data_IF_935909154863
#
_entry.id   IF_935909154863
#
_cell.length_a   1.000
_cell.length_b   1.000
_cell.length_c   1.000
_cell.angle_alpha   90.00
_cell.angle_beta   90.00
_cell.angle_gamma   90.00
#
_symmetry.space_group_name_H-M   'P 1'
#
loop_
_entity.id
_entity.type
_entity.pdbx_description
1 polymer ?
#
# COMPACT_ATOMS: atom_id res chain seq x y z
N UNK A 1 9.84 -11.22 3.29
CA UNK A 1 9.49 -10.69 1.91
C UNK A 1 9.45 -9.74 1.11
N UNK A 2 10.74 -9.10 0.70
CA UNK A 2 10.97 -8.11 -0.60
C UNK A 2 9.82 -8.16 -1.50
N UNK A 3 8.53 -6.85 -1.24
CA UNK A 3 7.73 -6.68 -2.10
C UNK A 3 7.84 -5.44 -2.76
N UNK A 4 9.20 -5.01 -3.52
CA UNK A 4 8.95 -3.93 -4.07
C UNK A 4 8.64 -3.98 -5.41
N UNK A 5 7.95 -2.90 -6.00
CA UNK A 5 7.64 -3.14 -7.17
C UNK A 5 8.18 -3.85 -8.20
N UNK A 6 9.37 -4.00 -8.65
CA UNK A 6 10.44 -4.56 -9.62
C UNK A 6 10.21 -6.59 -9.20
N UNK A 7 10.32 -6.69 -7.74
CA UNK A 7 10.38 -8.28 -7.55
C UNK A 7 9.07 -8.72 -7.49
N UNK A 8 7.88 -7.90 -7.05
CA UNK A 8 6.72 -8.27 -7.02
C UNK A 8 6.47 -8.55 -8.54
N UNK A 9 6.74 -7.35 -9.56
CA UNK A 9 6.75 -7.63 -11.20
C UNK A 9 7.19 -9.22 -11.31
N UNK A 10 8.47 -9.62 -11.32
CA UNK A 10 9.09 -10.40 -11.67
C UNK A 10 8.34 -11.91 -10.81
N UNK A 11 8.10 -11.80 -9.88
CA UNK A 11 7.26 -13.19 -8.81
C UNK A 11 5.89 -13.43 -9.67
N UNK A 12 5.06 -12.14 -10.10
CA UNK A 12 4.22 -11.88 -10.49
C UNK A 12 4.02 -12.45 -12.32
N UNK A 13 5.18 -12.56 -12.48
CA UNK A 13 5.50 -12.08 -14.67
C UNK A 13 4.60 -13.08 -15.24
N UNK A 14 4.21 -14.39 -14.91
CA UNK A 14 3.08 -15.07 -15.22
C UNK A 14 1.60 -14.10 -15.04
N UNK A 15 1.58 -13.64 -14.68
CA UNK A 15 -0.16 -12.63 -14.95
C UNK A 15 0.28 -11.59 -15.98
N UNK A 16 1.33 -11.20 -16.57
CA UNK A 16 1.66 -10.00 -17.58
C UNK A 16 1.05 -10.20 -18.63
N UNK A 17 0.86 -11.31 -18.89
CA UNK A 17 0.03 -11.87 -20.62
C UNK A 17 -1.58 -11.71 -20.73
N UNK A 18 -1.98 -12.44 -19.59
CA UNK A 18 -3.14 -12.43 -19.54
C UNK A 18 -3.49 -12.86 -17.87
N UNK A 19 -3.77 -11.45 -17.43
CA UNK A 19 -3.95 -11.05 -15.82
C UNK A 19 -5.31 -11.87 -15.50
N UNK A 20 -6.75 -11.94 -15.84
CA UNK A 20 -7.72 -11.76 -15.59
C UNK A 20 -7.65 -13.82 -15.64
N UNK A 21 -7.30 -14.51 -16.79
CA UNK A 21 -7.13 -15.78 -16.63
C UNK A 21 -6.64 -16.21 -15.74
N UNK A 22 -5.25 -15.99 -15.47
CA UNK A 22 -4.30 -16.44 -14.54
C UNK A 22 -4.94 -16.10 -12.83
N UNK A 23 -6.01 -15.24 -12.70
CA UNK A 23 -6.35 -14.73 -11.39
C UNK A 23 -7.37 -15.99 -10.95
N UNK A 24 -8.36 -16.31 -12.22
CA UNK A 24 -9.30 -17.04 -11.81
C UNK A 24 -8.88 -18.17 -12.02
N UNK A 25 -7.43 -18.94 -13.06
CA UNK A 25 -6.82 -19.86 -12.56
C UNK A 25 -6.32 -20.31 -11.11
N UNK A 26 -5.67 -19.21 -10.63
CA UNK A 26 -5.15 -19.18 -9.43
C UNK A 26 -5.99 -19.50 -8.28
N UNK A 27 -7.19 -19.28 -7.90
CA UNK A 27 -8.08 -18.98 -6.88
C UNK A 27 -9.48 -20.13 -7.25
N UNK A 28 -9.64 -20.24 -8.92
CA UNK A 28 -10.98 -21.13 -8.76
C UNK A 28 -10.56 -22.26 -9.54
N UNK A 29 -11.34 -23.21 -9.42
CA UNK A 29 -11.05 -25.31 -9.73
C UNK A 29 -11.37 -24.99 -11.14
N UNK A 30 -10.39 -26.45 -12.10
CA UNK A 30 -10.57 -26.22 -13.60
C UNK A 30 -11.49 -26.37 -14.01
N UNK A 31 -12.69 -26.43 -13.38
CA UNK A 31 -14.07 -27.58 -14.35
C UNK A 31 -14.77 -26.05 -14.10
N UNK A 32 -14.34 -25.00 -13.60
CA UNK A 32 -14.82 -23.77 -13.58
C UNK A 32 -14.03 -22.79 -15.17
N UNK A 33 -13.00 -23.17 -15.10
CA UNK A 33 -12.28 -22.65 -16.42
C UNK A 33 -12.96 -22.86 -17.30
N UNK A 34 -12.90 -24.24 -17.33
CA UNK A 34 -13.09 -24.32 -19.35
C UNK A 34 -14.36 -23.27 -19.66
N UNK A 35 -15.82 -23.38 -19.01
CA UNK A 35 -16.45 -22.52 -19.36
C UNK A 35 -16.35 -21.22 -19.66
N UNK A 36 -15.53 -20.89 -19.17
CA UNK A 36 -15.18 -19.00 -18.69
C UNK A 36 -13.88 -18.44 -19.39
N UNK A 37 -12.64 -19.66 -20.15
CA UNK A 37 -11.96 -19.37 -20.68
C UNK A 37 -12.44 -18.34 -22.08
N UNK A 38 -13.17 -18.72 -22.84
CA UNK A 38 -14.38 -17.84 -23.89
C UNK A 38 -14.68 -16.32 -23.93
N UNK A 39 -14.77 -16.07 -22.85
CA UNK A 39 -15.32 -14.48 -22.32
C UNK A 39 -14.53 -13.93 -22.52
N UNK A 40 -14.09 -12.84 -23.17
CA UNK A 40 -13.49 -11.84 -23.46
C UNK A 40 -14.04 -10.88 -21.97
N UNK A 41 -15.02 -10.41 -21.74
CA UNK A 41 -15.54 -9.20 -20.57
C UNK A 41 -15.15 -9.87 -19.36
N UNK A 42 -14.47 -9.33 -18.38
CA UNK A 42 -13.84 -9.02 -17.17
C UNK A 42 -15.28 -9.81 -16.56
N UNK A 43 -16.29 -8.55 -16.17
CA UNK A 43 -17.76 -7.99 -15.40
C UNK A 43 -18.26 -10.03 -15.63
N UNK A 44 -18.78 -10.32 -16.86
CA UNK A 44 -19.43 -11.63 -16.90
C UNK A 44 -18.55 -12.58 -16.80
N UNK A 45 -17.21 -12.41 -16.68
CA UNK A 45 -16.24 -13.93 -16.77
C UNK A 45 -16.81 -14.05 -15.23
N UNK A 46 -16.30 -13.63 -14.58
CA UNK A 46 -16.23 -13.33 -12.83
C UNK A 46 -17.79 -13.35 -12.65
N UNK A 47 -18.37 -12.85 -13.03
CA UNK A 47 -20.28 -13.13 -12.30
C UNK A 47 -20.17 -14.81 -12.66
N UNK A 48 -19.92 -15.01 -14.16
CA UNK A 48 -20.28 -16.64 -14.23
C UNK A 48 -19.34 -17.52 -13.46
N UNK A 49 -18.22 -17.14 -12.82
CA UNK A 49 -17.43 -17.94 -11.91
C UNK A 49 -17.85 -17.77 -10.54
N UNK A 50 -18.52 -16.77 -10.28
CA UNK A 50 -18.95 -16.26 -8.51
C UNK A 50 -20.95 -16.95 -8.65
N UNK A 51 -21.21 -17.92 -9.69
CA UNK A 51 -23.12 -17.71 -9.34
C UNK A 51 -23.27 -19.13 -8.68
N UNK A 52 -22.00 -20.05 -8.34
CA UNK A 52 -22.00 -20.53 -6.78
C UNK A 52 -22.14 -20.51 -5.66
N UNK A 53 -21.64 -18.66 -5.43
CA UNK A 53 -20.76 -18.58 -4.36
C UNK A 53 -21.99 -17.50 -3.82
N UNK A 54 -22.53 -17.74 -2.59
CA UNK A 54 -23.10 -17.26 -1.26
C UNK A 54 -23.16 -15.85 -1.42
N UNK A 55 -21.86 -15.14 -1.42
CA UNK A 55 -20.94 -14.10 -0.54
C UNK A 55 -20.44 -13.33 -2.03
N UNK A 56 -21.09 -13.61 -3.52
CA UNK A 56 -20.35 -13.53 -4.67
C UNK A 56 -20.30 -11.95 -4.84
N UNK A 57 -21.00 -10.87 -4.14
CA UNK A 57 -21.01 -9.90 -4.44
C UNK A 57 -19.50 -8.92 -3.86
N UNK A 58 -19.35 -9.52 -2.75
CA UNK A 58 -17.98 -9.40 -1.49
C UNK A 58 -16.65 -9.60 -2.29
N UNK A 59 -17.00 -11.25 -2.97
CA UNK A 59 -16.03 -11.45 -3.78
C UNK A 59 -15.30 -11.03 -4.89
N UNK A 60 -16.72 -10.59 -5.75
CA UNK A 60 -16.50 -9.83 -6.82
C UNK A 60 -15.80 -8.04 -6.93
N UNK A 61 -16.47 -7.86 -5.40
CA UNK A 61 -15.64 -6.36 -5.10
C UNK A 61 -13.81 -6.52 -4.37
N UNK A 62 -13.44 -7.39 -4.08
CA UNK A 62 -12.17 -8.58 -3.76
C UNK A 62 -11.43 -8.38 -5.03
N UNK A 63 -11.94 -9.25 -5.71
CA UNK A 63 -11.14 -9.39 -7.12
C UNK A 63 -10.97 -8.25 -7.66
N UNK A 64 -12.00 -7.17 -7.67
CA UNK A 64 -11.72 -6.17 -8.83
C UNK A 64 -10.74 -5.08 -8.61
N UNK A 65 -10.28 -4.75 -6.74
CA UNK A 65 -9.80 -4.17 -6.44
C UNK A 65 -8.03 -4.96 -6.25
N UNK A 66 -8.42 -6.36 -6.26
CA UNK A 66 -6.89 -6.93 -6.60
C UNK A 66 -6.69 -6.91 -7.89
N UNK A 67 -7.34 -7.27 -8.96
CA UNK A 67 -7.41 -6.96 -10.54
C UNK A 67 -6.24 -5.64 -10.73
N UNK A 68 -7.32 -4.49 -10.24
CA UNK A 68 -7.05 -3.10 -10.36
C UNK A 68 -5.21 -2.62 -9.56
N UNK A 69 -5.38 -3.51 -8.61
CA UNK A 69 -4.16 -3.30 -7.87
C UNK A 69 -2.68 -3.95 -8.93
N UNK A 70 -2.93 -5.30 -9.09
CA UNK A 70 -1.85 -5.77 -10.47
C UNK A 70 -1.56 -4.95 -11.39
N UNK A 71 -3.05 -4.50 -12.47
CA UNK A 71 -2.82 -3.47 -13.47
C UNK A 71 -2.01 -2.32 -13.17
N UNK A 72 -2.28 -1.70 -11.93
CA UNK A 72 -1.27 -0.55 -11.72
C UNK A 72 0.21 -0.89 -11.10
N UNK A 73 -0.03 -2.21 -10.81
CA UNK A 73 1.89 -2.45 -10.23
C UNK A 73 2.77 -2.84 -11.78
N UNK A 74 1.72 -3.48 -12.79
CA UNK A 74 2.25 -3.91 -14.31
C UNK A 74 2.76 -2.26 -14.90
N UNK A 75 1.51 -1.84 -14.49
CA UNK A 75 1.69 -0.33 -15.00
C UNK A 75 2.93 0.86 -14.64
N UNK A 76 3.26 -0.07 -13.61
CA UNK A 76 3.62 1.19 -12.59
C UNK A 76 5.65 1.45 -13.19
N UNK A 77 5.74 2.97 -12.98
CA UNK A 77 6.94 3.32 -14.02
C UNK A 77 7.79 3.85 -13.06
N UNK A 78 9.40 3.42 -12.59
CA UNK A 78 10.12 4.41 -11.62
C UNK A 78 9.83 6.03 -11.96
N UNK A 79 9.59 6.84 -11.15
CA UNK A 79 9.46 8.17 -11.68
C UNK A 79 10.74 8.89 -11.98
N UNK A 80 10.45 9.43 -12.60
CA UNK A 80 11.64 10.57 -13.05
C UNK A 80 12.06 11.43 -12.09
N UNK A 81 11.51 11.93 -11.00
CA UNK A 81 11.76 12.91 -10.31
C UNK A 81 11.74 11.87 -8.88
N UNK A 82 13.02 12.03 -8.29
CA UNK A 82 12.97 10.96 -6.82
C UNK A 82 12.54 11.78 -5.87
N UNK A 83 11.85 11.14 -5.16
CA UNK A 83 11.38 11.92 -3.87
C UNK A 83 13.02 12.59 -3.18
N UNK A 84 12.82 13.60 -2.03
CA UNK A 84 13.37 14.33 -1.28
C UNK A 84 13.48 14.24 -0.18
N UNK A 85 12.19 13.87 0.33
CA UNK A 85 11.26 13.00 1.79
C UNK A 85 12.76 12.40 2.61
N UNK A 86 12.69 12.50 3.61
CA UNK A 86 13.08 11.52 4.45
C UNK A 86 12.18 10.61 4.39
N UNK A 87 12.46 9.25 4.25
CA UNK A 87 12.00 8.19 4.28
C UNK A 87 12.10 7.05 5.66
N UNK A 88 11.05 6.33 6.01
CA UNK A 88 12.02 5.37 7.03
C UNK A 88 10.84 4.26 7.11
N UNK A 89 11.89 3.08 6.67
CA UNK A 89 11.07 1.90 6.05
C UNK A 89 10.97 0.70 7.61
N UNK A 90 10.12 0.61 7.94
CA UNK A 90 9.85 -0.15 9.18
C UNK A 90 9.84 -1.54 9.11
N UNK A 91 10.48 -2.64 9.54
CA UNK A 91 10.50 -3.89 8.79
C UNK A 91 10.20 -4.81 9.75
N UNK A 92 10.01 -6.18 9.69
CA UNK A 92 9.88 -7.08 10.75
C UNK A 92 11.08 -7.79 10.91
N UNK A 93 11.13 -8.70 12.31
CA UNK A 93 12.43 -9.41 12.41
C UNK A 93 12.92 -10.47 11.37
N UNK A 94 14.05 -10.94 11.30
CA UNK A 94 14.77 -11.59 10.14
C UNK A 94 14.48 -10.76 8.88
N UNK A 95 14.74 -9.46 8.42
CA UNK A 95 14.67 -8.58 7.14
C UNK A 95 16.55 -8.44 7.75
N UNK A 96 17.12 -7.89 6.16
CA UNK A 96 18.48 -7.53 6.35
C UNK A 96 18.31 -6.16 6.70
N UNK A 97 19.96 -5.75 7.29
CA UNK A 97 19.85 -4.68 7.78
C UNK A 97 19.96 -3.39 6.22
N UNK A 98 20.23 -3.98 5.27
CA UNK A 98 20.92 -3.04 3.95
C UNK A 98 19.69 -3.44 3.12
N UNK A 99 18.79 -4.63 3.15
CA UNK A 99 17.72 -4.39 2.56
C UNK A 99 16.30 -3.16 2.31
N UNK A 100 16.41 -1.99 1.65
CA UNK A 100 15.63 -1.32 1.26
C UNK A 100 14.58 -1.51 0.98
N UNK A 101 14.48 -2.94 0.22
CA UNK A 101 13.13 -3.08 -0.62
C UNK A 101 13.41 -1.99 -2.32
N UNK A 102 14.59 -2.26 -2.85
CA UNK A 102 14.49 -1.22 -4.11
C UNK A 102 14.21 0.22 -3.68
N UNK A 103 13.89 1.09 -2.47
CA UNK A 103 13.69 2.29 -2.58
C UNK A 103 14.66 3.29 -2.60
N UNK A 104 15.97 2.75 -2.42
CA UNK A 104 17.29 3.96 -3.48
C UNK A 104 16.22 4.32 -4.87
N UNK A 105 15.71 3.08 -5.68
CA UNK A 105 15.55 3.66 -6.89
C UNK A 105 14.48 4.96 -7.47
N UNK A 106 13.98 5.09 -5.73
CA UNK A 106 12.68 6.32 -5.69
C UNK A 106 13.01 7.79 -5.24
N UNK A 107 14.12 7.33 -4.36
CA UNK A 107 14.88 8.70 -3.43
C UNK A 107 15.95 9.12 -3.10
N UNK A 108 16.35 10.28 -3.51
CA UNK A 108 17.39 11.16 -3.19
C UNK A 108 18.31 10.67 -1.92
N UNK A 109 17.64 10.77 -0.93
CA UNK A 109 18.06 10.51 0.41
C UNK A 109 18.35 8.76 1.01
N UNK A 110 18.98 8.75 1.52
CA UNK A 110 19.17 7.32 2.38
C UNK A 110 18.11 6.94 3.29
N UNK A 111 17.63 6.08 3.27
CA UNK A 111 16.54 5.57 3.45
C UNK A 111 16.99 4.93 5.12
N UNK A 112 16.16 5.42 6.12
CA UNK A 112 16.60 4.66 7.47
C UNK A 112 15.67 3.61 7.59
N UNK A 113 16.68 2.51 7.63
CA UNK A 113 15.83 1.08 8.23
C UNK A 113 15.56 1.19 9.59
N UNK A 114 14.43 0.24 9.97
CA UNK A 114 14.16 0.47 11.33
C UNK A 114 13.58 -1.16 11.47
N UNK A 115 14.69 -2.20 12.32
CA UNK A 115 14.31 -3.16 12.48
C UNK A 115 13.13 -3.79 13.44
N UNK A 116 12.57 -4.71 13.97
CA UNK A 116 11.86 -4.79 15.19
C UNK A 116 12.43 -6.30 14.66
N UNK A 117 13.44 -7.20 15.75
CA UNK A 117 13.95 -8.24 15.58
C UNK A 117 12.65 -9.53 16.36
N UNK A 118 12.04 -8.93 16.89
CA UNK A 118 11.23 -10.00 17.77
C UNK A 118 9.40 -10.43 17.15
N UNK A 119 9.36 -9.44 16.46
CA UNK A 119 8.01 -9.18 15.62
C UNK A 119 7.88 -9.90 14.35
N UNK A 120 7.26 -10.62 14.07
CA UNK A 120 6.51 -11.03 12.69
C UNK A 120 5.82 -9.93 11.97
N UNK A 121 5.17 -9.69 10.79
CA UNK A 121 4.91 -8.71 9.83
C UNK A 121 3.36 -8.08 10.86
N UNK A 122 2.64 -9.28 11.14
CA UNK A 122 1.44 -9.14 11.46
C UNK A 122 1.62 -8.59 12.72
N UNK A 123 2.15 -8.76 13.95
CA UNK A 123 2.59 -8.22 15.33
C UNK A 123 3.17 -6.91 15.07
N UNK A 124 3.98 -6.81 13.86
CA UNK A 124 4.49 -5.63 14.21
C UNK A 124 3.60 -4.24 13.41
N UNK A 125 2.39 -4.57 12.56
CA UNK A 125 1.66 -3.65 12.35
C UNK A 125 0.47 -3.61 13.60
N UNK A 126 0.37 -4.86 14.41
CA UNK A 126 -0.48 -4.37 15.62
C UNK A 126 0.04 -3.82 16.94
N UNK A 127 1.60 -3.71 16.55
CA UNK A 127 2.37 -2.98 17.53
C UNK A 127 2.05 -1.90 17.83
N UNK A 128 1.93 -1.33 19.24
CA UNK A 128 1.87 -0.15 20.57
C UNK A 128 3.71 0.87 19.74
N UNK A 129 4.14 -0.61 19.71
CA UNK A 129 5.67 -0.16 19.68
C UNK A 129 6.42 0.40 18.23
N UNK A 130 5.68 0.14 17.12
CA UNK A 130 5.40 0.64 15.82
C UNK A 130 5.00 1.91 15.76
N UNK A 131 3.43 1.79 16.24
CA UNK A 131 3.37 3.32 16.44
C UNK A 131 3.86 4.47 17.11
N UNK A 132 4.43 3.88 18.30
CA UNK A 132 5.56 4.72 19.56
C UNK A 132 6.50 5.25 18.68
N UNK A 133 6.97 4.69 17.67
CA UNK A 133 8.30 4.68 16.58
C UNK A 133 7.97 5.45 15.88
N UNK A 134 7.21 5.40 15.07
CA UNK A 134 6.69 6.59 14.35
C UNK A 134 6.19 7.84 14.88
N UNK A 135 5.64 7.94 15.65
CA UNK A 135 5.08 9.42 16.88
C UNK A 135 6.33 9.65 17.22
N UNK A 136 7.66 9.46 17.25
CA UNK A 136 8.44 9.96 17.75
C UNK A 136 9.26 10.72 16.96
N UNK A 137 9.01 10.17 15.39
CA UNK A 137 10.04 10.51 14.27
C UNK A 137 8.83 12.32 13.77
N UNK A 138 7.58 12.39 14.10
CA UNK A 138 6.74 13.57 13.96
C UNK A 138 6.64 14.88 14.58
N UNK A 139 7.20 14.30 16.29
CA UNK A 139 7.64 15.18 17.15
C UNK A 139 8.54 15.43 17.07
N UNK A 140 9.71 14.95 16.59
CA UNK A 140 11.12 15.84 16.38
C UNK A 140 11.28 16.32 14.51
N UNK A 141 10.11 16.69 13.95
CA UNK A 141 10.38 16.65 12.64
C UNK A 141 9.69 18.61 12.79
N UNK A 142 8.15 18.58 13.59
CA UNK A 142 7.58 19.66 13.78
C UNK A 142 7.61 19.66 15.19
N UNK A 143 8.10 20.07 16.36
CA UNK A 143 8.09 20.45 17.88
C UNK A 143 7.45 21.38 17.71
N UNK A 144 7.71 22.63 17.28
CA UNK A 144 6.21 23.58 17.39
C UNK A 144 4.74 23.52 16.89
N UNK A 145 4.47 22.74 16.23
CA UNK A 145 3.34 22.25 15.88
C UNK A 145 3.03 20.83 16.86
N UNK A 146 3.53 20.44 17.53
CA UNK A 146 3.37 19.34 18.29
C UNK A 146 3.36 20.31 20.33
N UNK A 147 4.11 21.27 20.00
CA UNK A 147 4.30 22.05 21.28
C UNK A 147 3.30 23.43 20.95
N UNK A 148 2.67 23.20 20.09
CA UNK A 148 1.20 24.44 20.75
C UNK A 148 0.42 24.23 22.30
N UNK A 149 0.98 25.43 23.17
CA UNK A 149 0.30 25.16 23.87
C UNK A 149 -1.39 25.60 24.12
N UNK A 150 -2.28 24.83 24.75
CA UNK A 150 -3.45 25.02 24.05
C UNK A 150 -3.64 26.74 24.29
N UNK A 151 -3.07 27.81 24.68
CA UNK A 151 -3.28 29.14 24.66
C UNK A 151 -3.14 29.38 23.19
N UNK A 152 -1.59 29.27 22.65
CA UNK A 152 -1.17 29.42 21.29
C UNK A 152 -2.87 28.81 20.19
N UNK A 153 -2.56 27.68 20.16
CA UNK A 153 -4.08 26.87 19.79
C UNK A 153 -4.87 27.67 19.64
N UNK A 154 -5.61 28.18 20.72
CA UNK A 154 -6.25 29.01 20.86
C UNK A 154 -6.50 30.86 20.03
N UNK A 155 -5.19 31.07 20.13
CA UNK A 155 -5.02 32.21 19.34
C UNK A 155 -4.53 32.21 18.37
N UNK A 156 -4.20 30.88 17.65
CA UNK A 156 -4.28 30.41 16.11
C UNK A 156 -5.53 30.37 15.76
N UNK A 157 -6.49 29.19 16.18
CA UNK A 157 -7.61 29.70 16.06
C UNK A 157 -8.58 30.92 15.57
N UNK A 158 -8.27 31.51 16.47
CA UNK A 158 -9.20 33.19 16.82
C UNK A 158 -8.65 34.10 15.45
N UNK A 159 -7.03 33.95 15.25
CA UNK A 159 -6.61 34.34 14.07
C UNK A 159 -6.75 34.18 12.85
N UNK A 160 -6.76 32.79 12.48
CA UNK A 160 -7.76 31.95 10.89
C UNK A 160 -8.96 32.60 11.26
N UNK A 161 -9.68 32.25 12.27
CA UNK A 161 -11.04 32.80 11.61
C UNK A 161 -11.16 33.89 11.77
N UNK A 162 -10.51 35.11 12.66
CA UNK A 162 -10.25 36.35 11.73
C UNK A 162 -10.42 37.03 9.99
N UNK A 163 -9.19 35.83 9.94
CA UNK A 163 -9.13 36.24 8.49
C UNK A 163 -10.04 35.78 7.76
N UNK A 164 -10.92 34.78 8.17
CA UNK A 164 -11.97 34.27 7.18
C UNK A 164 -13.30 35.59 6.60
N UNK A 165 -13.19 36.17 8.07
CA UNK A 165 -13.87 37.19 8.01
C UNK A 165 -14.02 38.18 7.07
N UNK A 166 -12.63 38.16 6.64
CA UNK A 166 -11.94 39.51 5.45
C UNK A 166 -12.33 39.38 4.44
N UNK A 167 -12.79 37.89 4.22
CA UNK A 167 -13.16 37.08 2.32
C UNK A 167 -14.11 37.39 1.96
N UNK A 168 -15.30 37.54 3.24
CA UNK A 168 -16.33 37.56 2.44
C UNK A 168 -16.88 39.29 2.06
#
# INVERSE_FOLDING_TARGET
IEASPETTKLVLSSFNDNLDGQLIKRYFSAKILQDVFSICDWDERIDKVLTQYSDKEEIKTGFSVLRSSLKALFNYEVPLVLLRGKIHLFRPGGAPENDNCNLNLYCKRLININIFPDMNLKQLLDSHTLSSSINSLVCYEHYDAAVTSPDQFSAMEVYLNNQRVHLI
#
